data_IF_890781559898
#
_entry.id   IF_890781559898
#
_cell.length_a   1.000
_cell.length_b   1.000
_cell.length_c   1.000
_cell.angle_alpha   90.00
_cell.angle_beta   90.00
_cell.angle_gamma   90.00
#
_symmetry.space_group_name_H-M   'P 1'
#
loop_
_entity.id
_entity.type
_entity.pdbx_description
1 polymer ?
#
# COMPACT_ATOMS: atom_id res chain seq x y z
N UNK A 1 -1.07 38.23 7.86
CA UNK A 1 -0.41 37.06 8.64
C UNK A 1 0.45 35.97 7.67
N UNK A 2 1.61 35.85 7.02
CA UNK A 2 2.00 35.39 5.79
C UNK A 2 1.43 33.76 6.54
N UNK A 3 1.12 32.90 5.50
CA UNK A 3 0.59 31.89 5.89
C UNK A 3 1.79 30.49 5.98
N UNK A 4 2.15 30.45 6.98
CA UNK A 4 3.14 29.06 7.05
C UNK A 4 2.87 27.85 5.90
N UNK A 5 1.68 27.75 5.30
CA UNK A 5 1.29 26.39 4.40
C UNK A 5 1.70 27.01 3.03
N UNK A 6 2.23 28.01 2.73
CA UNK A 6 2.35 28.61 1.31
C UNK A 6 3.64 28.64 0.81
N UNK A 7 4.92 28.42 2.30
CA UNK A 7 6.17 28.34 2.03
C UNK A 7 6.84 27.46 2.47
N UNK A 8 6.10 26.06 3.29
CA UNK A 8 6.54 24.82 3.08
C UNK A 8 6.31 24.14 1.72
N UNK A 9 5.67 24.64 0.52
CA UNK A 9 5.34 24.12 -0.67
C UNK A 9 6.23 24.77 -1.43
N UNK A 10 6.97 25.55 -1.15
CA UNK A 10 7.69 26.41 -2.29
C UNK A 10 9.03 25.66 -2.05
N UNK A 11 9.77 25.43 -0.99
CA UNK A 11 10.76 24.98 -0.72
C UNK A 11 11.45 23.52 -0.42
N UNK A 12 9.88 22.37 0.21
CA UNK A 12 10.06 21.30 -0.09
C UNK A 12 9.92 20.54 -1.27
N UNK A 13 10.21 19.40 -1.41
CA UNK A 13 10.26 18.62 -3.10
C UNK A 13 9.06 17.73 -2.49
N UNK A 14 8.37 17.51 -3.90
CA UNK A 14 7.05 16.80 -3.70
C UNK A 14 7.50 15.43 -2.64
N UNK A 15 6.19 14.80 -2.34
CA UNK A 15 6.48 13.34 -1.40
C UNK A 15 7.04 12.46 -2.30
N UNK A 16 6.90 12.38 -3.86
CA UNK A 16 7.34 11.24 -4.52
C UNK A 16 8.99 11.65 -4.53
N UNK A 17 9.31 12.67 -4.69
CA UNK A 17 10.92 12.84 -4.54
C UNK A 17 11.55 12.51 -3.83
N UNK A 18 10.73 13.03 -2.23
CA UNK A 18 11.32 12.70 -1.19
C UNK A 18 11.23 11.33 -0.84
N UNK A 19 10.42 10.82 -0.84
CA UNK A 19 10.57 9.11 -1.02
C UNK A 19 11.48 8.14 -1.85
N UNK A 20 11.59 8.41 -3.08
CA UNK A 20 12.96 8.27 -4.18
C UNK A 20 14.27 8.24 -3.56
N UNK A 21 14.55 9.81 -3.18
CA UNK A 21 15.59 9.80 -2.50
C UNK A 21 16.18 9.16 -1.36
N UNK A 22 15.05 8.58 -0.35
CA UNK A 22 15.25 7.34 0.77
C UNK A 22 14.68 5.77 -0.37
N UNK A 23 15.30 5.77 -1.40
CA UNK A 23 14.82 4.61 -2.17
C UNK A 23 13.67 3.95 -1.59
N UNK A 24 12.45 4.52 -1.55
CA UNK A 24 10.76 3.88 -1.04
C UNK A 24 9.98 4.62 -2.27
N UNK A 25 9.40 3.53 -2.44
CA UNK A 25 8.41 3.36 -3.42
C UNK A 25 6.98 3.87 -2.77
N UNK A 26 6.59 5.03 -3.14
CA UNK A 26 5.02 5.88 -3.14
C UNK A 26 4.18 4.85 -3.34
N UNK A 27 2.79 5.20 -2.64
CA UNK A 27 1.70 4.81 -2.75
C UNK A 27 1.20 4.64 -3.86
N UNK A 28 0.45 4.04 -4.74
CA UNK A 28 -0.29 4.17 -5.69
C UNK A 28 -1.47 5.00 -5.39
N UNK A 29 -2.25 5.60 -6.60
CA UNK A 29 -3.44 6.17 -6.47
C UNK A 29 -4.62 5.59 -5.80
N UNK A 30 -4.34 3.92 -5.69
CA UNK A 30 -5.52 3.63 -5.11
C UNK A 30 -5.21 2.02 -4.27
N UNK A 31 -3.55 2.91 -3.08
CA UNK A 31 -3.26 1.53 -2.50
C UNK A 31 -3.80 2.34 -1.25
N UNK A 32 -3.63 1.81 -0.19
CA UNK A 32 -3.35 2.07 1.59
C UNK A 32 -2.69 1.25 2.33
N UNK A 33 -1.55 2.27 2.87
CA UNK A 33 -1.34 1.32 3.98
C UNK A 33 -1.86 1.06 5.39
N UNK A 34 -2.46 -0.07 5.52
CA UNK A 34 -3.32 -0.36 6.58
C UNK A 34 -2.60 -1.36 7.96
N UNK A 35 -3.26 -1.19 8.75
CA UNK A 35 -2.78 -1.76 10.32
C UNK A 35 -3.65 -2.56 10.24
N UNK A 36 -3.63 -4.04 10.17
CA UNK A 36 -4.85 -5.57 10.44
C UNK A 36 -4.40 -6.16 11.59
N UNK A 37 -4.96 -6.45 12.39
CA UNK A 37 -5.39 -7.23 13.75
C UNK A 37 -5.49 -8.48 13.14
N UNK A 38 -4.51 -9.58 13.58
CA UNK A 38 -4.67 -11.10 12.46
C UNK A 38 -4.50 -11.92 13.56
N UNK A 39 -4.69 -13.34 13.54
CA UNK A 39 -4.64 -14.68 14.18
C UNK A 39 -4.36 -15.04 13.47
N UNK A 40 -3.03 -15.90 13.52
CA UNK A 40 -2.63 -16.56 12.77
C UNK A 40 -1.25 -17.97 13.38
N UNK A 41 -0.51 -18.76 13.24
CA UNK A 41 0.05 -19.54 13.15
C UNK A 41 0.97 -19.10 13.13
N UNK A 42 2.43 -19.46 14.14
CA UNK A 42 3.42 -18.63 14.30
C UNK A 42 4.49 -18.78 13.42
N UNK A 43 4.38 -19.63 12.63
CA UNK A 43 5.49 -19.90 11.24
C UNK A 43 4.59 -18.87 10.29
N UNK A 44 3.17 -18.90 10.22
CA UNK A 44 2.78 -17.80 9.41
C UNK A 44 3.44 -16.58 9.52
N UNK A 45 2.98 -16.08 10.67
CA UNK A 45 3.42 -15.15 11.11
C UNK A 45 4.85 -14.31 11.45
N UNK A 46 5.75 -14.85 11.44
CA UNK A 46 7.30 -15.01 10.77
C UNK A 46 7.45 -14.74 9.45
N UNK A 47 6.63 -15.40 8.82
CA UNK A 47 6.87 -15.67 6.81
C UNK A 47 6.51 -13.95 6.63
N UNK A 48 5.11 -13.92 7.68
CA UNK A 48 4.84 -12.32 6.69
C UNK A 48 5.62 -11.23 7.58
N UNK A 49 6.36 -11.24 8.85
CA UNK A 49 6.90 -10.15 9.06
C UNK A 49 8.81 -10.42 8.32
N UNK A 50 8.67 -11.42 7.54
CA UNK A 50 9.70 -11.27 6.37
C UNK A 50 9.46 -10.40 4.63
N UNK A 51 7.99 -10.65 4.94
CA UNK A 51 7.71 -9.81 3.39
C UNK A 51 7.82 -8.57 3.76
N UNK A 52 8.31 -7.92 2.51
CA UNK A 52 7.83 -6.15 2.55
C UNK A 52 6.05 -5.91 2.26
N UNK A 53 6.28 -4.57 2.68
CA UNK A 53 4.56 -4.53 2.52
C UNK A 53 3.40 -4.40 1.34
N UNK A 54 4.43 -4.63 0.29
CA UNK A 54 4.12 -4.97 -1.26
C UNK A 54 3.46 -6.44 -1.42
N UNK A 55 4.62 -6.98 -0.98
CA UNK A 55 4.43 -8.83 -0.67
C UNK A 55 3.09 -9.48 -0.37
N UNK A 56 3.04 -8.76 1.26
CA UNK A 56 2.03 -8.97 2.02
C UNK A 56 0.85 -8.62 1.60
N UNK A 57 0.46 -7.51 0.69
CA UNK A 57 -0.20 -7.08 -0.21
C UNK A 57 -1.14 -8.18 -0.96
N UNK A 58 0.36 -8.53 -1.77
CA UNK A 58 0.28 -9.49 -2.96
C UNK A 58 -0.44 -10.79 -2.84
N UNK A 59 0.33 -11.17 -1.28
CA UNK A 59 -0.02 -12.42 -0.73
C UNK A 59 -1.79 -12.87 -0.23
N UNK A 60 -2.04 -11.30 0.17
CA UNK A 60 -3.29 -11.16 0.94
C UNK A 60 -4.29 -11.52 -0.58
N UNK A 61 -4.12 -10.41 -1.47
CA UNK A 61 -5.03 -10.64 -2.76
C UNK A 61 -5.16 -11.85 -3.37
N UNK A 62 -4.12 -12.30 -3.39
CA UNK A 62 -4.06 -13.80 -3.76
C UNK A 62 -5.28 -14.83 -3.38
N UNK A 63 -5.03 -14.69 -1.73
CA UNK A 63 -5.51 -15.64 -0.73
C UNK A 63 -7.31 -15.53 -1.12
N UNK A 64 -7.61 -14.10 -0.78
CA UNK A 64 -8.39 -13.52 -1.13
C UNK A 64 -9.47 -13.52 -2.54
N UNK A 65 -8.33 -14.03 -3.38
CA UNK A 65 -8.97 -14.45 -4.99
C UNK A 65 -9.57 -16.50 -4.36
N UNK A 66 -8.64 -16.91 -4.34
CA UNK A 66 -9.02 -18.29 -4.27
C UNK A 66 -9.47 -18.19 -3.17
N UNK A 67 -10.15 -17.70 -2.46
CA UNK A 67 -11.58 -17.85 -1.21
C UNK A 67 -12.62 -17.15 -2.02
N UNK A 68 -12.39 -16.65 -3.53
CA UNK A 68 -13.72 -16.16 -4.04
C UNK A 68 -14.02 -14.66 -3.20
N UNK A 69 -13.79 -14.36 -2.19
CA UNK A 69 -13.60 -12.63 -2.03
C UNK A 69 -13.69 -11.53 -2.75
N UNK A 70 -12.75 -11.65 -3.35
CA UNK A 70 -12.23 -10.51 -4.42
C UNK A 70 -12.65 -11.68 -6.26
N UNK A 71 -13.33 -11.17 -6.69
CA UNK A 71 -13.77 -11.37 -8.09
C UNK A 71 -12.51 -10.42 -8.88
N UNK A 72 -11.93 -10.84 -9.77
CA UNK A 72 -10.83 -10.72 -11.15
C UNK A 72 -11.83 -9.34 -11.64
N UNK A 73 -11.37 -8.42 -11.48
CA UNK A 73 -11.93 -7.48 -12.46
C UNK A 73 -11.77 -8.17 -13.90
N UNK A 74 -12.75 -8.67 -14.17
CA UNK A 74 -12.60 -9.41 -15.75
C UNK A 74 -14.45 -9.38 -15.75
N UNK A 75 -15.14 -8.91 -15.72
CA UNK A 75 -16.36 -8.88 -16.12
C UNK A 75 -16.82 -7.22 -16.09
N UNK A 76 -16.56 -6.30 -16.57
CA UNK A 76 -16.77 -4.95 -16.88
C UNK A 76 -17.72 -5.25 -17.98
N UNK A 77 -19.34 -4.59 -17.46
CA UNK A 77 -20.16 -4.61 -18.76
C UNK A 77 -19.81 -3.48 -19.60
N UNK A 78 -19.77 -3.66 -20.43
CA UNK A 78 -19.75 -2.71 -21.88
C UNK A 78 -21.04 -1.96 -21.52
N UNK A 79 -20.98 -0.70 -20.79
CA UNK A 79 -21.47 0.60 -20.84
C UNK A 79 -21.73 1.00 -21.77
#
# INVERSE_FOLDING_TARGET
MPNREHHVARVRPSKERRLAALGLEPLAPNEVSARVRMRLDREVAALLEGLTPAQRGEVLVAGLKVLGFLREAGDGEAG
#
